data_IF_521367897568
#
_entry.id   IF_521367897568
#
_cell.length_a   1.000
_cell.length_b   1.000
_cell.length_c   1.000
_cell.angle_alpha   90.00
_cell.angle_beta   90.00
_cell.angle_gamma   90.00
#
_symmetry.space_group_name_H-M   'P 1'
#
loop_
_entity.id
_entity.type
_entity.pdbx_description
1 polymer ?
#
# COMPACT_ATOMS: atom_id res chain seq x y z
N UNK A 1 -0.58 -1.40 7.64
CA UNK A 1 0.05 -0.52 8.26
C UNK A 1 -0.81 0.29 10.25
N UNK A 2 -0.70 -0.58 10.83
CA UNK A 2 -1.58 -0.67 12.20
C UNK A 2 -2.06 -1.77 12.68
N UNK A 3 -1.25 -2.93 12.20
CA UNK A 3 -2.09 -4.30 12.70
C UNK A 3 -1.40 -5.44 13.78
N UNK A 4 -0.06 -5.36 13.90
CA UNK A 4 0.65 -5.55 15.12
C UNK A 4 0.04 -5.12 15.83
N UNK A 5 -0.19 -6.68 17.10
CA UNK A 5 -0.62 -6.46 18.87
C UNK A 5 0.41 -4.93 19.55
N UNK A 6 1.68 -5.09 19.30
CA UNK A 6 2.61 -4.36 19.92
C UNK A 6 2.64 -3.13 19.75
N UNK A 7 2.37 -2.69 18.60
CA UNK A 7 2.79 -1.12 18.35
C UNK A 7 1.42 -0.49 17.76
N UNK A 8 0.32 -1.25 17.64
CA UNK A 8 -1.09 -0.18 17.62
C UNK A 8 -1.35 0.11 18.21
N UNK A 9 -1.72 -0.09 19.99
CA UNK A 9 -1.52 1.02 20.53
C UNK A 9 -0.56 2.54 20.84
N UNK A 10 0.54 2.12 20.08
CA UNK A 10 1.10 3.42 19.90
C UNK A 10 0.55 4.00 18.81
N UNK A 11 0.38 3.53 17.61
CA UNK A 11 -0.08 4.46 16.55
C UNK A 11 -1.64 4.79 16.57
N UNK A 12 -2.33 4.09 17.75
CA UNK A 12 -3.69 4.67 18.05
C UNK A 12 -3.74 5.85 18.82
N UNK A 13 -2.62 6.11 19.41
CA UNK A 13 -2.40 7.20 20.73
C UNK A 13 -2.11 8.57 19.88
N UNK A 14 -1.11 8.29 19.39
CA UNK A 14 -0.13 9.43 18.37
C UNK A 14 -1.08 9.63 17.26
N UNK A 15 -1.91 8.87 16.57
CA UNK A 15 -2.76 9.55 15.77
C UNK A 15 -3.97 10.51 16.00
N UNK A 16 -4.62 10.34 17.38
CA UNK A 16 -5.49 10.85 18.33
C UNK A 16 -4.71 12.34 18.47
N UNK A 17 -3.72 12.85 18.84
CA UNK A 17 -3.10 13.44 19.63
C UNK A 17 -2.40 14.73 18.49
N UNK A 18 -2.32 14.49 17.23
CA UNK A 18 -1.85 15.11 15.78
C UNK A 18 -0.28 15.58 16.67
N UNK A 19 0.40 14.89 17.36
CA UNK A 19 1.56 15.31 18.00
C UNK A 19 2.93 14.25 17.17
N UNK A 20 2.79 13.75 15.86
CA UNK A 20 3.23 13.07 15.58
C UNK A 20 3.90 13.20 14.17
N UNK A 21 5.45 13.69 14.03
CA UNK A 21 5.77 14.02 12.66
C UNK A 21 5.72 12.82 11.74
N UNK A 22 5.75 13.29 10.46
CA UNK A 22 5.38 12.38 9.17
C UNK A 22 6.45 11.13 9.58
N UNK A 23 7.78 11.57 9.56
CA UNK A 23 8.89 10.75 9.76
C UNK A 23 8.63 9.45 11.02
N UNK A 24 8.22 10.02 12.03
CA UNK A 24 8.12 9.32 13.11
C UNK A 24 6.46 8.45 12.76
N UNK A 25 5.62 8.81 12.22
CA UNK A 25 4.76 7.84 11.31
C UNK A 25 5.72 6.81 10.85
N UNK A 26 6.36 7.21 9.51
CA UNK A 26 6.96 6.28 8.85
C UNK A 26 7.49 5.28 9.92
N UNK A 27 8.43 5.21 11.00
CA UNK A 27 9.21 4.22 11.74
C UNK A 27 8.19 3.56 12.39
N UNK A 28 6.92 4.16 12.85
CA UNK A 28 5.97 3.47 13.62
C UNK A 28 5.28 2.04 12.61
N UNK A 29 4.84 2.77 11.33
CA UNK A 29 4.59 2.02 10.14
C UNK A 29 5.69 0.64 9.69
N UNK A 30 6.47 1.28 9.79
CA UNK A 30 7.95 -0.05 9.43
C UNK A 30 7.91 -0.67 10.73
N UNK A 31 7.78 -0.69 11.84
CA UNK A 31 8.08 -1.46 13.02
C UNK A 31 6.82 -2.05 13.08
N UNK A 32 5.46 -1.96 12.74
CA UNK A 32 4.48 -2.74 12.25
C UNK A 32 4.86 -3.51 11.60
N UNK A 33 5.57 -3.35 9.92
CA UNK A 33 5.47 -4.14 9.32
C UNK A 33 6.91 -5.06 9.21
N UNK A 34 7.97 -4.70 9.59
CA UNK A 34 8.85 -5.57 10.60
C UNK A 34 8.64 -6.75 10.96
N UNK A 35 7.78 -5.99 12.09
CA UNK A 35 7.25 -7.60 13.27
C UNK A 35 6.14 -8.40 12.38
N UNK A 36 5.21 -7.78 11.51
CA UNK A 36 4.58 -8.91 10.57
C UNK A 36 5.55 -9.53 9.32
N UNK A 37 6.20 -8.73 8.83
CA UNK A 37 7.29 -9.54 8.16
C UNK A 37 7.58 -10.65 8.36
N UNK A 38 8.80 -10.61 9.90
CA UNK A 38 9.64 -11.92 10.25
C UNK A 38 8.56 -12.91 10.89
N UNK A 39 7.18 -12.96 11.27
CA UNK A 39 6.41 -13.79 11.95
C UNK A 39 5.34 -13.93 11.30
N UNK A 40 5.20 -13.60 9.87
CA UNK A 40 4.01 -13.93 8.86
C UNK A 40 4.44 -14.18 7.67
N UNK A 41 5.34 -13.51 7.17
CA UNK A 41 5.92 -13.40 5.46
C UNK A 41 7.25 -14.37 5.78
N UNK A 42 8.21 -14.25 6.45
CA UNK A 42 9.51 -14.91 5.89
C UNK A 42 9.12 -16.45 6.10
N UNK A 43 8.40 -16.84 7.48
CA UNK A 43 8.12 -17.89 7.90
C UNK A 43 7.52 -18.87 5.97
N UNK A 44 6.31 -18.35 5.68
CA UNK A 44 5.73 -19.22 4.60
C UNK A 44 6.27 -18.77 3.47
N UNK A 45 7.52 -17.85 3.30
CA UNK A 45 8.18 -17.96 1.90
C UNK A 45 9.24 -18.89 2.11
N UNK A 46 10.10 -18.93 3.41
CA UNK A 46 10.76 -20.25 3.47
C UNK A 46 10.41 -21.41 3.35
N UNK A 47 9.07 -21.87 4.07
CA UNK A 47 7.95 -23.13 3.50
C UNK A 47 7.84 -23.47 2.30
N UNK A 48 8.21 -22.14 0.99
CA UNK A 48 7.60 -22.68 -0.37
C UNK A 48 6.48 -22.48 -0.19
N UNK A 49 5.68 -21.83 0.01
CA UNK A 49 4.19 -21.01 -0.35
C UNK A 49 4.19 -19.51 -0.89
N UNK A 50 3.74 -19.35 -1.83
CA UNK A 50 3.15 -18.06 -2.53
C UNK A 50 2.09 -17.26 -1.88
N UNK A 51 2.95 -16.31 -1.46
CA UNK A 51 2.64 -15.23 -0.01
C UNK A 51 1.57 -14.12 -1.56
N UNK A 52 0.08 -13.60 -0.46
CA UNK A 52 -0.08 -12.86 -1.20
C UNK A 52 -0.47 -11.40 -0.64
N UNK A 53 0.02 -10.59 -0.62
CA UNK A 53 -0.32 -8.76 -0.02
C UNK A 53 -1.13 -8.29 -0.22
N UNK A 54 -1.98 -8.15 0.35
CA UNK A 54 -2.87 -6.53 -0.09
C UNK A 54 -1.87 -5.55 0.39
N UNK A 55 -1.04 -4.59 -0.06
CA UNK A 55 -0.57 -3.80 -0.11
C UNK A 55 0.99 -4.28 0.06
N UNK A 56 1.91 -3.84 -0.06
CA UNK A 56 3.45 -3.88 0.89
C UNK A 56 4.31 -2.37 0.70
N UNK A 57 5.34 -2.86 1.01
CA UNK A 57 6.21 -0.91 1.15
C UNK A 57 6.15 -0.21 0.49
N UNK A 58 5.94 -0.37 -1.03
CA UNK A 58 5.66 0.60 -1.89
C UNK A 58 4.39 1.42 -1.73
N UNK A 59 3.41 1.18 -0.42
CA UNK A 59 2.58 1.97 0.12
C UNK A 59 2.98 2.83 0.86
N UNK A 60 4.20 2.33 1.58
CA UNK A 60 4.59 3.25 2.62
C UNK A 60 5.56 4.34 2.03
N UNK A 61 6.48 4.34 0.84
CA UNK A 61 7.37 4.71 0.00
C UNK A 61 6.29 5.76 -0.97
N UNK A 62 5.20 5.22 -1.26
CA UNK A 62 4.02 6.37 -1.58
C UNK A 62 3.59 7.42 -0.71
N UNK A 63 2.73 6.78 0.20
CA UNK A 63 2.18 7.48 1.40
C UNK A 63 3.35 8.66 2.33
N UNK A 64 4.84 7.99 2.41
CA UNK A 64 5.40 8.73 3.45
C UNK A 64 6.18 9.68 2.85
N UNK A 65 6.52 9.65 1.56
CA UNK A 65 7.11 10.54 0.54
C UNK A 65 6.30 12.09 0.33
N UNK A 66 4.96 11.60 0.32
CA UNK A 66 3.94 12.57 -0.13
C UNK A 66 3.69 13.52 1.20
N UNK A 67 4.09 12.83 2.03
CA UNK A 67 4.46 13.45 3.50
C UNK A 67 5.39 14.10 3.66
N UNK A 68 6.36 14.47 3.04
CA UNK A 68 7.22 15.04 3.10
C UNK A 68 8.95 13.83 3.52
N UNK A 69 8.71 12.91 3.71
CA UNK A 69 9.79 12.05 4.13
C UNK A 69 10.70 12.06 3.25
N UNK A 70 11.79 11.74 3.30
CA UNK A 70 12.95 12.19 2.16
C UNK A 70 13.27 10.45 1.35
N UNK A 71 13.04 10.57 -0.02
CA UNK A 71 12.55 9.04 -0.46
C UNK A 71 13.45 8.16 -0.35
N UNK A 72 14.68 8.17 -0.44
CA UNK A 72 15.65 7.30 -0.23
C UNK A 72 16.17 6.94 1.22
N UNK A 73 16.05 7.93 2.16
CA UNK A 73 15.67 7.13 3.44
C UNK A 73 14.04 6.38 3.63
N UNK A 74 13.31 6.55 3.08
CA UNK A 74 12.00 5.79 3.13
C UNK A 74 12.65 4.33 2.74
N UNK A 75 13.21 4.25 1.76
CA UNK A 75 13.51 3.15 0.99
C UNK A 75 14.55 2.18 1.97
N UNK A 76 15.94 3.22 2.30
CA UNK A 76 16.32 2.51 3.73
C UNK A 76 15.82 1.71 4.78
N UNK A 77 14.63 2.60 5.22
CA UNK A 77 13.92 1.71 6.72
C UNK A 77 13.76 0.04 5.75
N UNK A 78 13.46 0.15 4.76
CA UNK A 78 12.43 -0.83 4.45
C UNK A 78 13.23 -1.82 4.07
N UNK A 79 14.73 -2.01 3.65
CA UNK A 79 15.45 -2.39 3.26
C UNK A 79 15.67 -4.27 3.44
N UNK A 80 15.36 -4.09 4.53
CA UNK A 80 14.80 -5.85 5.31
C UNK A 80 14.13 -6.82 4.45
N UNK A 81 13.04 -5.83 3.36
CA UNK A 81 11.98 -6.12 2.68
C UNK A 81 12.29 -7.34 2.01
N UNK A 82 12.62 -8.47 1.45
CA UNK A 82 12.19 -9.15 0.18
C UNK A 82 11.64 -8.96 -1.05
N UNK A 83 11.99 -8.15 -2.34
CA UNK A 83 11.70 -7.74 -3.52
C UNK A 83 10.21 -8.77 -3.62
N UNK A 84 9.06 -8.50 -3.87
CA UNK A 84 7.85 -9.14 -4.73
C UNK A 84 8.77 -9.89 -5.95
N UNK A 85 8.26 -11.05 -6.49
CA UNK A 85 8.00 -11.48 -8.00
C UNK A 85 7.49 -10.74 -8.70
N UNK A 86 5.89 -10.51 -8.30
CA UNK A 86 5.28 -10.09 -8.97
C UNK A 86 4.39 -8.75 -8.26
N UNK A 87 4.26 -7.42 -8.60
CA UNK A 87 3.60 -6.57 -7.94
C UNK A 87 2.71 -5.92 -8.57
N UNK A 88 1.32 -5.77 -8.59
CA UNK A 88 -0.01 -5.61 -9.24
C UNK A 88 -0.17 -4.33 -9.15
N UNK A 89 -0.46 -3.11 -10.02
CA UNK A 89 -1.01 -2.38 -9.69
C UNK A 89 -2.41 -1.56 -10.09
N UNK A 90 -3.23 -1.81 -9.50
CA UNK A 90 -4.84 -1.98 -10.12
C UNK A 90 -5.14 -0.42 -10.00
N UNK A 91 -4.65 0.28 -11.34
CA UNK A 91 -5.32 1.57 -11.78
C UNK A 91 -6.47 1.55 -12.86
N UNK A 92 -7.36 2.68 -11.64
CA UNK A 92 -8.59 3.46 -11.60
C UNK A 92 -8.44 5.07 -11.88
N UNK A 93 -9.69 5.56 -12.80
CA UNK A 93 -9.35 7.20 -12.43
C UNK A 93 -9.95 7.64 -11.18
N UNK A 94 -9.25 8.26 -10.67
CA UNK A 94 -9.91 8.36 -9.07
C UNK A 94 -10.97 9.10 -9.07
N UNK A 95 -11.99 9.58 -9.94
CA UNK A 95 -13.41 9.77 -9.50
C UNK A 95 -14.17 8.11 -9.40
N UNK A 96 -13.49 7.11 -10.09
CA UNK A 96 -13.85 6.08 -10.43
C UNK A 96 -14.13 5.31 -8.68
N UNK A 97 -12.35 5.77 -8.49
CA UNK A 97 -12.27 4.73 -7.19
C UNK A 97 -13.28 5.69 -5.76
N UNK A 98 -13.22 7.01 -5.67
CA UNK A 98 -14.08 7.87 -5.10
C UNK A 98 -15.52 8.00 -5.12
N UNK A 99 -16.03 7.50 -5.40
CA UNK A 99 -17.19 7.15 -6.36
C UNK A 99 -17.64 5.63 -5.74
N UNK A 100 -17.13 4.55 -5.84
CA UNK A 100 -17.21 3.54 -5.03
C UNK A 100 -16.94 3.07 -3.60
N UNK A 101 -15.88 4.39 -3.29
CA UNK A 101 -15.73 4.69 -1.58
C UNK A 101 -16.82 4.95 -1.32
N UNK A 102 -17.77 6.16 -1.52
CA UNK A 102 -18.44 6.71 -1.08
C UNK A 102 -20.54 5.72 -1.18
N UNK A 103 -20.02 5.01 -1.94
CA UNK A 103 -20.87 3.87 -2.29
C UNK A 103 -21.10 2.60 -0.69
N UNK A 104 -19.72 2.95 -0.50
CA UNK A 104 -19.81 1.19 0.63
C UNK A 104 -19.35 2.32 1.90
N UNK A 105 -19.09 3.68 2.02
CA UNK A 105 -18.76 4.16 3.16
C UNK A 105 -19.26 5.82 2.49
N UNK A 106 -19.82 6.16 3.39
CA UNK A 106 -20.25 7.64 2.60
C UNK A 106 -19.33 8.92 3.84
N UNK A 107 -18.35 8.17 4.52
CA UNK A 107 -17.25 9.68 5.33
C UNK A 107 -15.70 8.58 4.85
N UNK A 108 -14.95 9.93 4.54
CA UNK A 108 -13.34 9.45 4.41
C UNK A 108 -13.02 9.87 5.51
N UNK A 109 -12.05 9.62 5.93
CA UNK A 109 -11.07 9.36 7.16
C UNK A 109 -10.24 10.52 7.17
N UNK A 110 -9.62 11.24 8.16
CA UNK A 110 -8.90 12.71 8.20
C UNK A 110 -7.74 12.04 7.60
N UNK A 111 -7.06 11.24 8.31
CA UNK A 111 -5.67 10.41 7.34
C UNK A 111 -5.85 10.12 6.15
N UNK A 112 -6.95 9.59 5.90
CA UNK A 112 -7.36 8.77 4.14
C UNK A 112 -7.44 9.95 3.35
N UNK A 113 -7.55 11.11 3.96
CA UNK A 113 -7.90 12.34 2.91
C UNK A 113 -6.87 13.37 2.95
N UNK A 114 -5.85 13.01 3.19
CA UNK A 114 -4.49 13.63 3.53
C UNK A 114 -4.60 14.91 4.13
N UNK A 115 -5.87 14.94 5.47
CA UNK A 115 -6.06 16.20 5.84
C UNK A 115 -5.05 16.80 6.60
N UNK A 116 -4.35 16.13 7.09
CA UNK A 116 -3.06 16.35 7.96
C UNK A 116 -1.60 17.14 7.31
N UNK A 117 -1.88 17.32 5.71
CA UNK A 117 -0.88 17.94 5.15
C UNK A 117 -1.98 19.09 4.42
N UNK A 118 -2.65 19.75 5.04
CA UNK A 118 -3.56 20.94 4.94
C UNK A 118 -3.44 21.49 3.68
N UNK A 119 -3.99 20.48 2.45
CA UNK A 119 -4.30 20.73 1.26
C UNK A 119 -5.49 21.46 1.15
N UNK A 120 -6.43 20.94 1.40
CA UNK A 120 -7.85 21.65 1.56
C UNK A 120 -8.64 21.62 2.47
N UNK A 121 -8.84 23.06 2.58
CA UNK A 121 -10.13 23.02 4.13
C UNK A 121 -11.52 21.73 3.57
N UNK A 122 -11.98 21.59 2.22
CA UNK A 122 -12.94 20.58 2.02
C UNK A 122 -12.13 19.14 1.65
N UNK A 123 -13.07 17.99 2.58
CA UNK A 123 -12.55 16.44 2.96
C UNK A 123 -12.24 16.05 1.79
N UNK A 124 -13.50 16.34 0.52
CA UNK A 124 -13.16 15.48 -0.88
C UNK A 124 -12.24 16.00 -1.76
N UNK A 125 -12.17 17.06 -1.53
CA UNK A 125 -10.74 18.39 -2.22
C UNK A 125 -9.57 17.52 -2.27
N UNK A 126 -9.19 17.68 -0.33
CA UNK A 126 -8.10 17.16 -0.34
C UNK A 126 -7.67 15.70 -0.51
N UNK A 127 -8.90 14.93 -0.12
CA UNK A 127 -8.64 13.57 -0.30
C UNK A 127 -7.91 13.46 -2.00
N UNK A 128 -8.61 13.73 -2.80
CA UNK A 128 -8.50 14.21 -4.07
C UNK A 128 -7.08 14.49 -4.69
N UNK A 129 -6.50 15.54 -4.19
CA UNK A 129 -4.86 16.38 -3.96
C UNK A 129 -3.95 14.99 -3.71
N UNK A 130 -4.41 14.79 -2.22
CA UNK A 130 -3.49 13.72 -1.69
C UNK A 130 -3.65 12.22 -2.49
N UNK A 131 -4.84 11.80 -3.29
CA UNK A 131 -4.79 10.53 -4.07
C UNK A 131 -3.60 11.06 -5.55
N UNK A 132 -3.96 11.93 -5.87
CA UNK A 132 -3.39 12.51 -7.16
C UNK A 132 -1.91 12.19 -6.88
N UNK A 133 -1.13 12.76 -5.86
CA UNK A 133 0.16 12.98 -5.33
C UNK A 133 0.63 11.41 -5.42
N UNK A 134 0.11 10.81 -4.45
CA UNK A 134 0.54 9.10 -4.60
C UNK A 134 0.73 8.86 -5.63
N UNK A 135 -0.73 8.76 -6.82
CA UNK A 135 -0.81 7.99 -7.79
C UNK A 135 0.65 8.39 -8.54
N UNK A 136 1.02 9.75 -8.47
CA UNK A 136 2.44 9.90 -9.08
C UNK A 136 3.46 9.63 -8.51
N UNK A 137 3.23 8.95 -7.49
CA UNK A 137 4.60 8.34 -6.60
C UNK A 137 4.49 6.51 -7.42
N UNK A 138 3.25 6.05 -7.29
CA UNK A 138 2.70 4.53 -7.78
C UNK A 138 3.39 4.90 -9.37
N UNK A 139 2.88 5.56 -9.83
CA UNK A 139 3.74 5.54 -11.39
C UNK A 139 4.94 5.98 -11.37
N UNK A 140 5.95 6.89 -10.94
CA UNK A 140 7.34 6.22 -10.94
C UNK A 140 7.60 5.32 -10.51
N UNK A 141 7.31 4.49 -9.14
CA UNK A 141 7.61 3.28 -9.34
C UNK A 141 7.21 2.04 -9.99
N UNK A 142 6.10 2.22 -10.53
CA UNK A 142 5.87 1.15 -11.98
C UNK A 142 7.15 1.13 -12.56
N UNK A 143 7.82 2.30 -13.23
CA UNK A 143 8.81 2.15 -14.39
C UNK A 143 9.94 1.36 -13.07
N UNK A 144 10.35 1.93 -11.97
CA UNK A 144 11.59 1.29 -11.11
C UNK A 144 11.56 -0.05 -10.43
N UNK A 145 10.44 -0.95 -10.26
CA UNK A 145 9.83 -1.82 -10.24
C UNK A 145 9.16 -3.01 -11.05
N UNK A 146 9.22 -2.36 -12.00
CA UNK A 146 8.20 -3.66 -13.07
C UNK A 146 6.60 -4.06 -12.54
N UNK A 147 6.12 -2.80 -12.79
CA UNK A 147 4.91 -3.62 -11.67
C UNK A 147 4.05 -3.59 -12.69
N UNK A 148 2.62 -4.63 -12.73
CA UNK A 148 2.24 -5.44 -13.45
C UNK A 148 0.76 -4.17 -13.44
N UNK A 149 0.35 -3.36 -14.22
CA UNK A 149 -0.49 -2.32 -14.13
C UNK A 149 -1.40 -3.17 -14.70
N UNK A 150 -2.79 -3.55 -13.89
CA UNK A 150 -4.10 -3.64 -14.26
C UNK A 150 -5.33 -2.59 -14.10
N UNK A 151 -5.70 -2.62 -15.32
CA UNK A 151 -7.05 -1.81 -15.44
C UNK A 151 -8.38 -1.91 -14.30
N UNK A 152 -8.18 -0.84 -13.99
CA UNK A 152 -9.54 -1.50 -12.32
C UNK A 152 -10.86 -0.58 -12.76
N UNK A 153 -10.65 -0.25 -14.11
CA UNK A 153 -12.19 0.27 -14.29
C UNK A 153 -13.17 -0.15 -14.67
N UNK A 154 -12.70 -1.80 -15.04
CA UNK A 154 -14.12 -2.51 -15.69
C UNK A 154 -14.95 -3.72 -14.03
N UNK A 155 -15.12 -4.71 -14.50
CA UNK A 155 -15.73 -5.46 -13.76
C UNK A 155 -14.81 -6.15 -12.93
N UNK A 156 -15.08 -6.62 -11.90
CA UNK A 156 -14.26 -7.67 -10.65
C UNK A 156 -13.59 -9.20 -11.57
N UNK A 157 -14.25 -9.41 -12.15
CA UNK A 157 -14.47 -10.72 -12.89
C UNK A 157 -13.57 -10.44 -14.35
N UNK A 158 -13.38 -9.17 -15.11
CA UNK A 158 -12.27 -9.04 -15.88
C UNK A 158 -10.84 -8.73 -15.59
N UNK A 159 -10.92 -8.37 -14.59
CA UNK A 159 -9.54 -8.04 -13.38
C UNK A 159 -8.83 -9.25 -13.03
N UNK A 160 -9.68 -9.98 -12.37
CA UNK A 160 -9.52 -11.46 -12.00
C UNK A 160 -9.04 -12.64 -12.88
N UNK A 161 -9.44 -12.02 -13.98
CA UNK A 161 -9.01 -12.97 -15.43
C UNK A 161 -7.67 -12.95 -15.76
N UNK A 162 -7.44 -11.46 -15.81
CA UNK A 162 -6.23 -11.02 -16.48
C UNK A 162 -5.01 -10.82 -15.08
N UNK A 163 -5.47 -10.66 -13.83
CA UNK A 163 -4.71 -11.45 -12.74
C UNK A 163 -4.35 -13.02 -12.84
N UNK A 164 -5.15 -14.05 -13.08
CA UNK A 164 -4.82 -15.10 -13.25
C UNK A 164 -4.06 -15.72 -14.17
N UNK A 165 -4.15 -15.09 -15.56
CA UNK A 165 -3.23 -14.94 -16.49
C UNK A 165 -2.08 -14.42 -16.71
N UNK A 166 -1.70 -13.41 -16.07
CA UNK A 166 -0.49 -12.60 -15.42
C UNK A 166 0.40 -13.35 -14.57
N UNK A 167 -0.23 -13.90 -13.34
CA UNK A 167 0.26 -15.02 -12.60
C UNK A 167 0.80 -16.16 -13.10
N UNK A 168 -0.22 -17.19 -13.75
CA UNK A 168 0.38 -18.53 -14.32
C UNK A 168 1.05 -18.42 -15.30
N UNK A 169 1.38 -17.14 -16.19
CA UNK A 169 2.56 -16.83 -17.27
C UNK A 169 3.64 -16.72 -16.58
N UNK A 170 4.08 -16.01 -15.15
CA UNK A 170 4.90 -15.82 -14.61
C UNK A 170 5.73 -16.65 -13.18
N UNK A 171 4.70 -17.79 -12.71
CA UNK A 171 4.87 -18.25 -11.78
C UNK A 171 4.27 -19.73 -12.15
N UNK A 172 5.18 -20.99 -11.82
CA UNK A 172 4.92 -21.98 -11.82
C UNK A 172 3.82 -22.45 -11.42
N UNK A 173 3.13 -22.62 -11.19
CA UNK A 173 1.88 -22.79 -9.92
C UNK A 173 1.79 -24.25 -9.99
N UNK A 174 1.86 -25.30 -10.87
CA UNK A 174 2.53 -26.58 -10.65
C UNK A 174 3.54 -27.37 -9.51
N UNK A 175 4.51 -26.55 -9.64
CA UNK A 175 5.51 -26.09 -8.41
C UNK A 175 4.82 -26.43 -7.07
N UNK A 176 3.76 -25.82 -6.60
CA UNK A 176 3.53 -25.25 -5.43
C UNK A 176 2.26 -26.34 -4.95
N UNK A 177 1.86 -27.25 -6.09
CA UNK A 177 0.81 -28.01 -5.70
C UNK A 177 1.30 -28.87 -4.17
N UNK A 178 0.38 -29.23 -3.26
CA UNK A 178 0.38 -29.83 -2.47
C UNK A 178 -0.24 -31.40 -2.88
N UNK A 179 0.84 -32.36 -3.09
CA UNK A 179 0.62 -33.30 -2.99
C UNK A 179 -0.84 -34.05 -1.59
#
# INVERSE_FOLDING_TARGET
WNSSVLVKSATSKGKNRELLTPTTFSLIHATDFADRYERQLVPLLRAGYIVLCDRYIFTAFARDVVRGCEPDWVRGIYEFAAQPDLVFFFKAPLEVTLARILEGRPALKYFEAGMDLNLSSDIYESFRLFQGMQLEQYLAMCMEFNFLIVNAKGRVEEQQSVLRQLISKNINLEAFKKD
#
